data_IF_938519977896
#
_entry.id   IF_938519977896
#
_cell.length_a   1.000
_cell.length_b   1.000
_cell.length_c   1.000
_cell.angle_alpha   90.00
_cell.angle_beta   90.00
_cell.angle_gamma   90.00
#
_symmetry.space_group_name_H-M   'P 1'
#
loop_
_entity.id
_entity.type
_entity.pdbx_description
1 polymer ?
#
# COMPACT_ATOMS: atom_id res chain seq x y z
N UNK A 1 37.50 -17.14 -9.72
CA UNK A 1 36.55 -17.88 -10.26
C UNK A 1 35.26 -16.95 -10.51
N UNK A 2 34.69 -15.98 -12.02
CA UNK A 2 33.79 -15.37 -11.95
C UNK A 2 32.74 -15.79 -12.46
N UNK A 3 31.67 -16.34 -11.62
CA UNK A 3 30.66 -16.88 -11.62
C UNK A 3 29.93 -16.19 -12.72
N UNK A 4 30.12 -14.76 -12.88
CA UNK A 4 28.70 -14.16 -13.35
C UNK A 4 29.28 -13.94 -14.80
N UNK A 5 30.96 -13.81 -15.32
CA UNK A 5 31.23 -13.65 -16.43
C UNK A 5 31.50 -15.07 -17.20
N UNK A 6 32.10 -15.92 -16.33
CA UNK A 6 32.38 -17.29 -16.51
C UNK A 6 31.22 -18.26 -16.83
N UNK A 7 29.85 -17.86 -16.15
CA UNK A 7 28.81 -18.74 -16.02
C UNK A 7 29.36 -20.07 -15.79
N UNK A 8 30.23 -20.39 -14.62
CA UNK A 8 30.68 -21.83 -14.58
C UNK A 8 31.24 -21.54 -12.61
N UNK A 9 30.87 -22.89 -12.20
CA UNK A 9 31.07 -22.95 -10.77
C UNK A 9 31.47 -24.30 -10.81
N UNK A 10 32.87 -24.40 -10.32
CA UNK A 10 33.74 -25.46 -9.99
C UNK A 10 33.63 -26.38 -11.06
N UNK A 11 33.97 -25.88 -11.91
CA UNK A 11 34.09 -26.44 -13.63
C UNK A 11 32.93 -26.77 -14.30
N UNK A 12 31.86 -26.57 -13.74
CA UNK A 12 30.81 -26.98 -14.32
C UNK A 12 29.90 -25.25 -14.99
N UNK A 13 29.30 -25.51 -15.97
CA UNK A 13 29.18 -24.35 -16.86
C UNK A 13 27.90 -24.35 -16.98
N UNK A 14 27.17 -23.00 -16.27
CA UNK A 14 25.89 -23.22 -16.17
C UNK A 14 25.16 -22.96 -17.30
N UNK A 15 23.67 -24.05 -17.53
CA UNK A 15 23.08 -23.64 -18.98
C UNK A 15 22.72 -22.40 -19.83
N UNK A 16 22.91 -22.24 -20.54
CA UNK A 16 22.16 -20.20 -21.36
C UNK A 16 20.65 -20.19 -20.78
N UNK A 17 20.12 -21.17 -20.00
CA UNK A 17 18.46 -20.84 -19.49
C UNK A 17 18.63 -20.40 -18.13
N UNK A 18 19.94 -20.30 -17.63
CA UNK A 18 20.12 -20.01 -16.11
C UNK A 18 20.18 -18.53 -16.00
N UNK A 19 19.46 -17.70 -15.39
CA UNK A 19 19.65 -16.27 -15.16
C UNK A 19 19.97 -16.03 -13.95
N UNK A 20 20.85 -15.00 -13.69
CA UNK A 20 21.61 -14.75 -12.14
C UNK A 20 21.16 -13.12 -11.88
N UNK A 21 20.52 -13.37 -10.83
CA UNK A 21 19.52 -11.70 -10.18
C UNK A 21 20.56 -11.95 -8.71
N UNK A 22 20.82 -11.17 -8.11
CA UNK A 22 21.39 -10.27 -7.17
C UNK A 22 20.46 -9.78 -6.34
N UNK A 23 20.13 -9.40 -5.03
CA UNK A 23 19.90 -8.11 -4.22
C UNK A 23 21.08 -7.74 -3.28
N UNK A 24 21.33 -6.68 -3.14
CA UNK A 24 22.25 -5.87 -2.44
C UNK A 24 21.41 -5.13 -1.29
N UNK A 25 22.08 -4.72 0.29
CA UNK A 25 21.21 -3.57 0.99
C UNK A 25 22.03 -2.07 0.10
N UNK A 26 21.67 -0.90 -0.29
CA UNK A 26 22.26 0.29 0.05
C UNK A 26 23.49 0.22 0.63
N UNK A 27 24.99 0.70 -0.17
CA UNK A 27 25.73 1.26 0.87
C UNK A 27 26.06 2.55 0.93
N UNK A 28 27.27 2.77 1.59
CA UNK A 28 27.57 4.16 2.04
C UNK A 28 28.22 4.31 0.65
N UNK A 29 29.11 3.85 -0.05
CA UNK A 29 29.72 3.89 -1.33
C UNK A 29 28.67 4.38 -2.53
N UNK A 30 27.28 4.05 -2.13
CA UNK A 30 26.64 4.97 -3.34
C UNK A 30 25.73 5.87 -2.50
N UNK A 31 26.22 6.68 -1.29
CA UNK A 31 25.47 7.91 -1.73
C UNK A 31 24.61 7.96 0.24
N UNK A 32 24.25 6.82 0.95
CA UNK A 32 23.75 7.22 2.08
C UNK A 32 24.40 6.72 2.88
N UNK A 33 24.86 6.96 4.09
CA UNK A 33 25.65 7.02 5.28
C UNK A 33 24.75 6.19 6.08
N UNK A 34 24.28 5.08 5.98
CA UNK A 34 23.91 3.44 6.76
C UNK A 34 25.13 2.88 8.09
N UNK A 35 24.49 3.30 9.03
CA UNK A 35 24.86 2.22 10.24
C UNK A 35 24.72 1.02 10.31
N UNK A 36 24.93 0.35 8.94
CA UNK A 36 25.13 -1.49 9.06
C UNK A 36 26.03 -1.46 7.83
N UNK A 37 27.04 -2.51 7.97
CA UNK A 37 27.77 -2.78 7.63
C UNK A 37 27.40 -3.68 6.03
N UNK A 38 28.17 -3.45 5.08
CA UNK A 38 27.53 -3.74 3.48
C UNK A 38 29.00 -4.42 3.34
N UNK A 39 29.22 -5.40 2.69
CA UNK A 39 29.98 -6.06 1.52
C UNK A 39 30.10 -5.05 0.09
N UNK A 40 31.01 -4.13 0.08
CA UNK A 40 31.03 -3.67 -0.95
C UNK A 40 31.02 -4.41 -2.65
N UNK A 41 30.38 -4.61 -3.24
CA UNK A 41 30.80 -5.32 -5.09
C UNK A 41 31.87 -4.69 -5.77
N UNK A 42 33.04 -4.86 -6.19
CA UNK A 42 34.50 -4.65 -6.56
C UNK A 42 33.79 -4.35 -8.12
N UNK A 43 34.36 -2.96 -8.78
CA UNK A 43 34.07 -2.42 -9.82
C UNK A 43 33.93 -2.96 -11.04
N UNK A 44 34.63 -4.34 -10.89
CA UNK A 44 34.52 -5.46 -12.10
C UNK A 44 33.46 -6.21 -12.27
N UNK A 45 32.83 -6.48 -11.10
CA UNK A 45 31.36 -7.16 -10.47
C UNK A 45 30.52 -6.46 -10.91
N UNK A 46 30.32 -4.82 -10.79
CA UNK A 46 29.33 -3.99 -10.45
C UNK A 46 28.92 -3.77 -12.34
N UNK A 47 30.11 -3.57 -13.21
CA UNK A 47 30.00 -4.10 -14.41
C UNK A 47 29.47 -4.92 -14.90
N UNK A 48 29.28 -5.45 -14.25
CA UNK A 48 28.40 -7.17 -15.07
C UNK A 48 26.92 -7.39 -14.73
N UNK A 49 26.64 -6.35 -13.88
CA UNK A 49 25.05 -6.38 -13.55
C UNK A 49 24.34 -4.92 -14.17
N UNK A 50 22.70 -5.28 -14.35
CA UNK A 50 22.03 -4.13 -14.62
C UNK A 50 21.22 -3.98 -13.15
N UNK A 51 21.63 -2.42 -12.54
CA UNK A 51 21.12 -2.32 -11.39
C UNK A 51 19.95 -2.02 -11.23
N UNK A 52 18.86 -2.07 -10.60
CA UNK A 52 17.65 -1.84 -10.33
C UNK A 52 17.35 -1.36 -9.00
N UNK A 53 16.88 -0.18 -8.77
CA UNK A 53 16.91 0.49 -7.67
C UNK A 53 15.31 0.73 -7.12
N UNK A 54 14.94 -0.15 -5.97
CA UNK A 54 14.01 -0.70 -5.09
C UNK A 54 13.98 0.18 -4.13
N UNK A 55 12.42 0.74 -3.79
CA UNK A 55 11.98 1.60 -2.82
C UNK A 55 10.97 1.30 -2.40
N UNK A 56 10.32 2.04 -0.92
CA UNK A 56 9.13 1.52 -0.73
C UNK A 56 8.03 2.09 -0.74
N UNK A 57 7.13 1.75 -2.11
CA UNK A 57 6.25 2.81 -2.77
C UNK A 57 4.81 2.39 -1.71
N UNK A 58 4.40 3.87 -1.05
CA UNK A 58 2.93 3.77 -0.26
C UNK A 58 1.94 3.03 -0.47
N UNK A 59 1.26 3.90 -1.97
CA UNK A 59 0.58 3.25 -2.79
C UNK A 59 0.60 1.50 -2.87
N UNK A 60 1.56 1.04 -3.28
CA UNK A 60 1.90 -0.70 -4.01
C UNK A 60 1.89 -0.60 -2.30
N UNK A 61 2.19 -1.09 -0.87
CA UNK A 61 2.43 -1.31 0.01
C UNK A 61 0.76 -1.20 0.66
N UNK A 62 -0.23 0.07 0.66
CA UNK A 62 -1.43 -0.30 1.03
C UNK A 62 -2.15 -1.19 0.56
N UNK A 63 -2.28 -0.69 -0.76
CA UNK A 63 -2.38 -2.35 -1.66
C UNK A 63 -2.54 -3.84 -1.30
N UNK A 64 -1.15 -4.18 -1.10
CA UNK A 64 -0.72 -5.42 -0.57
C UNK A 64 -1.08 -5.37 0.83
N UNK A 65 -1.52 -4.71 1.92
CA UNK A 65 -1.92 -4.37 3.04
C UNK A 65 -2.92 -5.10 2.95
N UNK A 66 -4.37 -4.47 2.22
CA UNK A 66 -5.36 -4.82 2.07
C UNK A 66 -5.89 -6.00 1.27
N UNK A 67 -5.38 -6.46 0.31
CA UNK A 67 -4.80 -7.96 0.07
C UNK A 67 -4.88 -8.65 0.66
N UNK A 68 -3.88 -8.83 1.37
CA UNK A 68 -3.39 -9.54 2.74
C UNK A 68 -3.85 -9.46 4.10
N UNK A 69 -4.88 -8.81 3.93
CA UNK A 69 -6.17 -9.05 5.36
C UNK A 69 -5.03 -8.47 6.80
N UNK A 70 -4.57 -7.20 6.38
CA UNK A 70 -3.62 -6.81 7.72
C UNK A 70 -4.64 -5.50 8.30
N UNK A 71 -4.43 -5.84 9.86
CA UNK A 71 -5.33 -4.72 10.85
C UNK A 71 -5.92 -3.67 10.12
N UNK A 72 -6.99 -3.01 9.65
CA UNK A 72 -7.79 -2.17 9.46
C UNK A 72 -6.50 -0.51 10.13
N UNK A 73 -6.68 -0.25 11.29
CA UNK A 73 -6.29 0.79 11.64
C UNK A 73 -4.38 0.86 11.66
N UNK A 74 -3.90 -0.11 11.11
CA UNK A 74 -2.22 0.04 10.52
C UNK A 74 -2.68 0.68 9.24
N UNK A 75 -3.19 -0.02 8.41
CA UNK A 75 -3.39 0.36 7.07
C UNK A 75 -3.98 1.80 7.22
N UNK A 76 -4.93 2.54 7.77
CA UNK A 76 -5.36 3.55 8.25
C UNK A 76 -4.07 4.44 8.81
N UNK A 77 -3.18 4.05 9.41
CA UNK A 77 -2.47 4.73 10.04
C UNK A 77 -1.51 5.40 9.25
N UNK A 78 -1.21 4.53 7.82
CA UNK A 78 0.26 4.77 7.16
C UNK A 78 -0.70 5.44 6.23
N UNK A 79 -1.99 5.23 5.49
CA UNK A 79 -2.68 6.37 4.80
C UNK A 79 -2.93 7.49 4.95
N UNK A 80 -2.99 7.75 6.44
CA UNK A 80 -3.30 9.14 7.04
C UNK A 80 -1.34 9.53 6.93
N UNK A 81 -0.37 8.92 7.78
CA UNK A 81 0.84 9.65 7.58
C UNK A 81 1.85 8.50 6.77
N UNK A 82 1.97 8.83 5.46
CA UNK A 82 2.21 8.21 4.34
C UNK A 82 3.83 8.04 4.57
N UNK A 83 4.62 9.15 5.26
CA UNK A 83 5.82 9.50 5.58
C UNK A 83 6.40 8.28 6.20
N UNK A 84 5.58 7.66 7.24
CA UNK A 84 6.23 6.49 8.42
C UNK A 84 5.65 5.66 8.10
N UNK A 85 5.41 5.10 7.16
CA UNK A 85 6.18 3.52 6.08
C UNK A 85 7.61 3.03 5.65
N UNK A 86 8.70 4.14 5.91
CA UNK A 86 9.68 4.06 5.82
C UNK A 86 10.36 4.79 6.18
N UNK A 87 11.03 5.14 8.00
CA UNK A 87 11.78 5.77 8.68
C UNK A 87 13.07 5.64 8.15
N UNK A 88 13.18 7.29 8.12
CA UNK A 88 15.00 7.36 7.29
C UNK A 88 15.74 8.45 8.65
N UNK A 89 15.11 8.05 9.89
CA UNK A 89 15.59 8.86 11.30
C UNK A 89 17.01 8.42 11.74
N UNK A 90 17.55 9.14 11.38
CA UNK A 90 19.21 8.55 12.25
C UNK A 90 19.35 8.67 13.15
N UNK A 91 20.34 8.07 14.08
CA UNK A 91 20.27 8.32 15.31
C UNK A 91 19.43 7.16 16.10
N UNK A 92 18.66 6.28 15.53
CA UNK A 92 17.61 5.29 16.34
C UNK A 92 17.67 4.07 16.18
N UNK A 93 17.45 3.06 16.87
CA UNK A 93 17.87 1.58 17.24
C UNK A 93 17.15 1.01 16.21
N UNK A 94 15.56 1.64 15.51
CA UNK A 94 14.75 0.79 14.97
C UNK A 94 14.46 1.81 14.12
N UNK A 95 14.13 1.42 13.15
CA UNK A 95 13.78 2.14 11.79
C UNK A 95 12.32 1.68 11.43
N UNK A 96 11.27 1.97 10.73
CA UNK A 96 10.08 1.49 10.78
C UNK A 96 10.12 1.47 9.38
N UNK A 97 9.94 0.35 8.51
CA UNK A 97 10.11 -0.29 7.01
C UNK A 97 8.13 -0.88 7.09
N UNK A 98 7.82 -1.15 5.66
CA UNK A 98 6.69 -2.27 5.55
C UNK A 98 6.69 -3.11 5.84
N UNK A 99 7.97 -4.14 6.72
CA UNK A 99 7.72 -5.31 7.20
C UNK A 99 7.59 -4.99 8.96
N UNK A 100 7.66 -4.39 9.54
CA UNK A 100 7.58 -3.54 10.74
C UNK A 100 5.89 -3.74 10.77
N UNK A 101 5.45 -2.88 9.80
CA UNK A 101 4.07 -2.72 9.80
C UNK A 101 3.50 -3.69 9.86
N UNK A 102 3.03 -5.14 9.34
CA UNK A 102 3.30 -6.41 8.65
C UNK A 102 2.94 -7.13 10.26
N UNK A 103 4.00 -6.77 11.12
CA UNK A 103 4.21 -7.34 12.40
C UNK A 103 3.45 -6.67 13.92
N UNK A 104 3.78 -5.38 13.57
CA UNK A 104 2.74 -4.50 14.16
C UNK A 104 0.99 -4.93 13.84
N UNK A 105 0.76 -5.23 12.71
CA UNK A 105 -0.42 -5.33 12.54
C UNK A 105 -1.35 -6.77 13.13
N UNK A 106 -0.16 -7.84 13.05
CA UNK A 106 -0.51 -9.17 13.81
C UNK A 106 -0.48 -8.68 15.44
N UNK A 107 0.54 -8.10 16.09
CA UNK A 107 0.43 -7.66 17.18
C UNK A 107 -0.83 -6.88 17.60
N UNK A 108 -1.38 -5.95 17.15
CA UNK A 108 -2.30 -5.38 17.24
C UNK A 108 -3.56 -6.27 16.86
N UNK A 109 -4.02 -6.78 16.18
CA UNK A 109 -4.61 -7.85 15.90
C UNK A 109 -5.18 -8.66 17.10
N UNK A 110 -3.58 -9.27 17.74
CA UNK A 110 -4.24 -9.99 18.73
C UNK A 110 -3.68 -8.89 20.61
N UNK A 111 -3.91 -8.39 20.24
CA UNK A 111 -4.05 -6.83 21.39
C UNK A 111 -5.31 -6.67 21.54
N UNK A 112 -6.34 -6.19 20.26
CA UNK A 112 -7.68 -6.00 20.39
C UNK A 112 -8.60 -7.48 20.92
N UNK A 113 -8.28 -8.47 20.66
CA UNK A 113 -8.55 -9.58 21.17
C UNK A 113 -8.54 -10.31 22.46
N UNK A 114 -7.43 -9.31 23.32
CA UNK A 114 -6.98 -9.55 24.72
C UNK A 114 -7.40 -8.33 25.41
N UNK A 115 -7.84 -7.34 24.79
CA UNK A 115 -7.88 -5.96 25.10
C UNK A 115 -7.94 -5.21 27.01
N UNK A 116 -8.62 -6.13 27.66
CA UNK A 116 -9.21 -6.10 29.00
C UNK A 116 -7.81 -6.91 29.73
N UNK A 117 -7.07 -7.40 29.29
CA UNK A 117 -5.94 -8.37 30.17
C UNK A 117 -4.84 -7.82 29.52
N UNK A 118 -4.53 -7.18 28.47
CA UNK A 118 -3.15 -6.58 28.10
C UNK A 118 -3.16 -4.70 28.53
N UNK A 119 -2.33 -4.66 29.35
CA UNK A 119 -1.94 -3.10 29.25
C UNK A 119 -1.65 -2.39 28.57
N UNK A 120 -2.07 -0.94 28.30
CA UNK A 120 -1.58 -0.57 26.87
C UNK A 120 -0.72 -0.19 26.53
N UNK A 121 0.50 -0.18 27.80
CA UNK A 121 1.89 0.16 27.86
C UNK A 121 2.27 -1.02 27.53
N UNK A 122 2.11 -2.34 27.29
CA UNK A 122 3.16 -3.62 26.63
C UNK A 122 2.48 -3.09 25.39
N UNK A 123 1.33 -2.52 24.82
CA UNK A 123 1.32 -2.48 23.68
C UNK A 123 2.06 -1.61 23.04
N UNK A 124 2.37 -0.50 23.45
CA UNK A 124 3.24 0.54 23.22
C UNK A 124 4.72 0.34 22.84
N UNK A 125 5.26 -0.87 24.27
CA UNK A 125 6.26 -1.10 24.32
C UNK A 125 6.89 -1.85 22.83
N UNK A 126 5.79 -2.71 22.41
CA UNK A 126 6.12 -3.75 21.57
C UNK A 126 6.16 -3.24 20.07
N UNK A 127 4.93 -1.98 19.83
CA UNK A 127 4.93 -1.02 18.80
C UNK A 127 6.63 -0.06 18.53
N UNK A 128 6.89 0.29 19.45
CA UNK A 128 7.92 1.10 19.74
C UNK A 128 9.50 0.12 19.04
N UNK A 129 8.98 -0.73 19.58
CA UNK A 129 10.24 -1.83 19.32
C UNK A 129 10.00 -2.12 18.20
N UNK A 130 9.45 -1.94 16.87
CA UNK A 130 9.08 -2.15 15.28
C UNK A 130 9.36 -0.92 14.59
N UNK A 131 8.67 0.24 15.35
CA UNK A 131 8.87 1.38 14.50
C UNK A 131 9.73 2.44 15.44
N UNK A 132 10.30 2.40 16.41
CA UNK A 132 10.75 3.20 17.34
C UNK A 132 9.69 4.18 18.18
N UNK A 133 10.17 4.81 19.07
CA UNK A 133 9.50 5.51 19.97
C UNK A 133 8.42 6.59 19.46
N UNK A 134 9.14 7.75 18.53
CA UNK A 134 7.98 8.78 18.12
C UNK A 134 6.87 8.21 17.43
N UNK A 135 7.42 7.12 16.30
CA UNK A 135 6.09 6.44 15.44
C UNK A 135 4.92 5.50 16.55
N UNK A 136 5.85 5.29 17.33
CA UNK A 136 4.82 3.92 18.48
C UNK A 136 3.61 4.99 18.90
N UNK A 137 4.53 6.52 19.79
CA UNK A 137 3.46 7.28 20.40
C UNK A 137 2.59 7.97 19.80
N UNK A 138 2.53 8.40 18.16
CA UNK A 138 2.01 8.47 17.43
C UNK A 138 0.57 7.53 16.75
N UNK A 139 0.98 6.70 16.66
CA UNK A 139 0.37 4.98 16.07
C UNK A 139 -0.53 5.25 17.57
N UNK A 140 -0.16 4.64 19.25
CA UNK A 140 -0.94 4.51 19.91
C UNK A 140 -2.29 6.37 19.83
N UNK A 141 -1.57 7.06 19.80
CA UNK A 141 -2.39 8.61 19.64
C UNK A 141 -3.23 8.65 18.79
N UNK A 142 -3.15 7.56 17.41
CA UNK A 142 -3.89 7.92 16.16
C UNK A 142 -5.00 6.57 16.57
N UNK A 143 -4.77 5.56 17.38
CA UNK A 143 -5.51 4.64 17.78
C UNK A 143 -6.67 5.26 19.07
N UNK A 144 -6.20 6.17 19.76
CA UNK A 144 -6.85 6.84 21.06
C UNK A 144 -8.02 8.13 20.29
N UNK A 145 -7.84 8.44 19.66
CA UNK A 145 -8.16 9.68 18.86
C UNK A 145 -9.48 9.42 18.15
N UNK A 146 -9.38 8.27 18.27
CA UNK A 146 -10.93 7.96 17.31
C UNK A 146 -10.94 8.63 15.90
N UNK A 147 -10.38 8.80 15.28
CA UNK A 147 -9.97 9.32 13.95
C UNK A 147 -11.37 8.92 13.29
N UNK A 148 -11.48 9.50 12.40
CA UNK A 148 -12.77 8.73 11.38
C UNK A 148 -12.05 7.36 11.05
N UNK A 149 -12.75 6.72 10.60
CA UNK A 149 -12.64 5.44 9.80
C UNK A 149 -12.29 5.49 8.88
N UNK A 150 -12.07 4.77 7.65
CA UNK A 150 -11.74 4.65 5.88
C UNK A 150 -13.54 4.91 5.89
N UNK A 151 -14.26 5.29 4.68
CA UNK A 151 -15.99 4.75 4.18
C UNK A 151 -15.72 3.24 4.16
N UNK A 152 -16.56 2.59 4.90
CA UNK A 152 -16.83 1.35 4.83
C UNK A 152 -17.95 0.95 4.24
N UNK A 153 -18.08 -0.43 3.86
CA UNK A 153 -18.28 -1.02 2.52
C UNK A 153 -19.75 -0.76 2.53
N UNK A 154 -20.44 -1.10 3.48
CA UNK A 154 -22.00 -0.74 4.34
C UNK A 154 -22.36 0.53 3.97
N UNK A 155 -21.64 1.81 4.02
CA UNK A 155 -21.60 2.98 4.46
C UNK A 155 -22.05 3.62 2.36
N UNK A 156 -21.52 2.82 1.53
CA UNK A 156 -21.76 3.04 0.12
C UNK A 156 -22.52 2.10 -0.24
N UNK A 157 -22.52 1.14 0.00
CA UNK A 157 -23.53 0.16 -0.97
C UNK A 157 -24.90 -0.35 -0.04
N UNK A 158 -25.19 -0.10 0.95
CA UNK A 158 -26.39 -0.24 2.14
C UNK A 158 -27.65 0.44 1.35
N UNK A 159 -26.98 1.65 1.09
CA UNK A 159 -28.54 2.36 0.96
C UNK A 159 -28.34 2.73 -0.42
N UNK A 160 -29.46 2.87 -0.89
CA UNK A 160 -30.46 2.98 -2.19
C UNK A 160 -29.43 4.69 -3.21
N UNK A 161 -28.97 5.07 -2.32
CA UNK A 161 -28.04 6.15 -3.02
C UNK A 161 -27.15 6.66 -2.18
N UNK A 162 -26.07 7.62 -2.56
CA UNK A 162 -24.80 8.59 -1.75
C UNK A 162 -25.56 8.81 -1.17
N UNK A 163 -25.54 9.51 0.02
CA UNK A 163 -26.15 10.07 1.10
C UNK A 163 -25.37 11.76 1.14
N UNK A 164 -26.23 13.13 1.41
CA UNK A 164 -25.36 14.23 1.38
C UNK A 164 -24.27 14.18 2.54
N UNK A 165 -24.42 13.31 3.19
CA UNK A 165 -23.03 13.67 4.59
C UNK A 165 -21.85 12.74 3.98
N UNK A 166 -22.23 11.75 3.07
CA UNK A 166 -20.83 11.09 2.46
C UNK A 166 -20.46 11.54 1.56
N UNK A 167 -21.18 12.06 0.62
CA UNK A 167 -20.90 13.02 -0.32
C UNK A 167 -19.89 13.88 0.01
N UNK A 168 -19.83 14.75 1.24
CA UNK A 168 -19.62 15.66 1.93
C UNK A 168 -17.88 15.41 3.00
N UNK A 169 -18.00 13.76 3.38
CA UNK A 169 -17.20 13.22 3.80
C UNK A 169 -16.27 13.10 2.81
N UNK A 170 -16.43 12.37 1.41
CA UNK A 170 -15.81 12.11 0.42
C UNK A 170 -14.79 13.40 0.18
N UNK A 171 -15.40 14.45 -0.49
CA UNK A 171 -14.60 15.87 -1.00
C UNK A 171 -13.90 16.66 0.42
N UNK A 172 -14.03 15.77 1.71
CA UNK A 172 -12.88 16.17 2.63
C UNK A 172 -11.77 15.40 2.77
N UNK A 173 -11.86 14.33 2.38
CA UNK A 173 -10.66 13.25 2.61
C UNK A 173 -9.33 13.55 1.65
N UNK A 174 -8.38 12.46 2.02
CA UNK A 174 -7.21 12.73 1.59
C UNK A 174 -7.13 12.15 0.45
N UNK A 175 -6.11 12.48 -0.87
CA UNK A 175 -6.11 11.42 -2.24
C UNK A 175 -5.56 9.98 -1.54
N UNK A 176 -5.03 10.15 -0.31
CA UNK A 176 -4.52 8.67 0.18
C UNK A 176 -5.73 7.88 0.52
N UNK A 177 -6.31 8.32 1.39
CA UNK A 177 -7.54 7.73 2.12
C UNK A 177 -8.93 7.61 0.84
N UNK A 178 -8.92 8.54 -0.11
CA UNK A 178 -9.60 8.03 -1.01
C UNK A 178 -9.19 6.59 -1.91
N UNK A 179 -7.86 6.66 -2.29
CA UNK A 179 -7.54 5.71 -2.87
C UNK A 179 -7.18 4.13 -2.40
N UNK A 180 -7.05 4.55 -0.95
CA UNK A 180 -6.99 3.20 0.16
C UNK A 180 -8.65 2.71 -0.17
N UNK A 181 -9.85 3.94 0.11
CA UNK A 181 -10.76 3.11 0.17
C UNK A 181 -11.09 2.84 -1.18
N UNK A 182 -11.03 3.67 -2.17
CA UNK A 182 -11.78 2.73 -3.24
C UNK A 182 -11.03 0.87 -3.07
N UNK A 183 -9.95 1.31 -3.08
CA UNK A 183 -9.03 0.24 -3.09
C UNK A 183 -10.26 -1.19 -2.33
N UNK A 184 -10.30 -1.14 -1.20
CA UNK A 184 -10.63 -1.43 -0.46
C UNK A 184 -11.88 -2.30 -1.07
N UNK A 185 -12.87 -0.89 -1.47
CA UNK A 185 -14.39 -1.62 -2.10
C UNK A 185 -14.13 -2.73 -3.16
N UNK A 186 -13.28 -2.37 -4.26
CA UNK A 186 -13.18 -2.74 -4.89
C UNK A 186 -12.69 -4.12 -4.61
N UNK A 187 -11.45 -4.41 -3.61
CA UNK A 187 -11.28 -5.56 -3.30
C UNK A 187 -12.12 -6.22 -2.98
N UNK A 188 -13.31 -6.21 -2.05
CA UNK A 188 -14.98 -6.96 -1.76
C UNK A 188 -15.52 -6.89 -2.84
N UNK A 189 -15.89 -6.03 -3.61
CA UNK A 189 -16.77 -6.44 -4.86
C UNK A 189 -15.91 -7.31 -5.92
N UNK A 190 -14.60 -7.51 -5.77
CA UNK A 190 -13.76 -8.47 -6.65
C UNK A 190 -14.52 -9.92 -6.32
N UNK A 191 -14.23 -10.19 -4.72
CA UNK A 191 -14.16 -11.53 -4.30
C UNK A 191 -16.00 -11.72 -4.12
N UNK A 192 -16.98 -10.76 -4.31
CA UNK A 192 -18.08 -11.33 -3.97
C UNK A 192 -18.92 -11.28 -5.27
N UNK A 193 -20.49 -12.16 -5.20
CA UNK A 193 -21.05 -11.67 -6.31
C UNK A 193 -21.84 -10.54 -6.34
N UNK A 194 -21.63 -9.49 -6.95
CA UNK A 194 -22.58 -8.05 -6.82
C UNK A 194 -23.68 -7.94 -7.75
N UNK A 195 -24.61 -6.93 -7.41
CA UNK A 195 -25.35 -6.64 -8.09
C UNK A 195 -25.31 -5.36 -9.12
N UNK A 196 -26.25 -5.13 -9.87
CA UNK A 196 -26.08 -4.11 -11.11
C UNK A 196 -25.75 -3.13 -10.27
N UNK A 197 -27.14 -2.55 -9.27
CA UNK A 197 -26.93 -1.54 -8.34
C UNK A 197 -26.20 -1.18 -7.31
N UNK A 198 -24.97 -2.33 -6.98
CA UNK A 198 -23.90 -1.84 -6.81
C UNK A 198 -22.79 -1.77 -7.13
N UNK A 199 -22.81 -1.96 -8.95
CA UNK A 199 -21.98 -1.15 -10.09
C UNK A 199 -22.36 0.23 -10.35
N UNK A 200 -23.58 0.71 -10.22
CA UNK A 200 -24.12 1.97 -10.37
C UNK A 200 -24.01 2.92 -9.44
N UNK A 201 -23.93 2.15 -7.92
CA UNK A 201 -23.42 2.71 -6.65
C UNK A 201 -21.82 3.39 -6.65
N UNK A 202 -21.37 2.63 -6.95
CA UNK A 202 -19.26 2.38 -7.08
C UNK A 202 -19.14 3.44 -8.20
N UNK A 203 -20.08 3.65 -9.82
CA UNK A 203 -19.55 4.39 -10.66
C UNK A 203 -20.12 5.92 -9.61
N UNK A 204 -21.44 6.12 -9.14
CA UNK A 204 -21.46 7.16 -8.63
C UNK A 204 -20.53 7.69 -7.65
N UNK A 205 -19.93 7.13 -6.73
CA UNK A 205 -19.07 7.15 -5.72
C UNK A 205 -17.61 7.81 -6.37
N UNK A 206 -17.54 6.86 -7.47
CA UNK A 206 -16.13 7.19 -8.14
C UNK A 206 -16.41 8.80 -8.77
N UNK A 207 -17.56 8.92 -9.26
CA UNK A 207 -17.39 10.00 -9.77
C UNK A 207 -17.91 11.69 -9.16
N UNK A 208 -17.34 11.06 -7.67
CA UNK A 208 -16.81 12.23 -6.73
C UNK A 208 -15.44 12.50 -6.09
N UNK A 209 -14.75 11.42 -6.94
CA UNK A 209 -13.38 11.60 -6.84
C UNK A 209 -12.87 12.81 -7.68
N UNK A 210 -11.56 13.25 -7.23
CA UNK A 210 -11.20 13.86 -8.18
C UNK A 210 -10.79 12.88 -9.33
N UNK A 211 -10.34 13.65 -10.52
CA UNK A 211 -10.38 13.37 -12.16
C UNK A 211 -8.76 12.40 -12.21
N UNK A 212 -7.97 12.56 -11.80
CA UNK A 212 -6.53 12.18 -11.93
C UNK A 212 -6.79 10.98 -10.64
N UNK A 213 -6.97 10.83 -9.94
CA UNK A 213 -7.53 9.45 -9.49
C UNK A 213 -7.91 8.74 -9.47
N UNK A 214 -9.13 8.89 -9.96
CA UNK A 214 -10.55 8.33 -10.91
C UNK A 214 -10.01 7.52 -11.96
N UNK A 215 -8.93 8.48 -13.08
CA UNK A 215 -8.62 7.91 -14.00
C UNK A 215 -7.59 6.66 -13.47
N UNK A 216 -6.62 6.94 -12.64
CA UNK A 216 -5.58 5.99 -11.90
C UNK A 216 -6.43 4.74 -11.27
N UNK A 217 -7.78 4.58 -10.77
CA UNK A 217 -8.75 3.43 -9.98
C UNK A 217 -9.26 2.97 -11.30
N UNK A 218 -9.52 3.59 -12.25
CA UNK A 218 -10.08 2.75 -13.51
C UNK A 218 -9.26 1.95 -14.21
N UNK A 219 -8.02 2.40 -14.22
CA UNK A 219 -6.86 1.56 -14.58
C UNK A 219 -6.19 0.40 -13.94
N UNK A 220 -6.37 0.80 -12.75
CA UNK A 220 -6.20 -0.21 -11.81
C UNK A 220 -7.89 -1.11 -11.81
N UNK A 221 -8.59 -1.04 -12.01
CA UNK A 221 -10.15 -1.69 -11.94
C UNK A 221 -9.83 -2.64 -13.59
N UNK A 222 -9.28 -2.10 -14.01
CA UNK A 222 -8.87 -2.94 -15.48
C UNK A 222 -7.24 -4.06 -15.36
N UNK A 223 -6.64 -3.42 -14.70
CA UNK A 223 -5.36 -4.45 -14.69
C UNK A 223 -5.89 -5.34 -13.10
N UNK A 224 -6.57 -5.14 -12.20
CA UNK A 224 -6.38 -6.15 -11.17
C UNK A 224 -7.73 -6.67 -10.56
N UNK A 225 -8.94 -5.93 -11.44
CA UNK A 225 -10.43 -6.31 -11.21
C UNK A 225 -11.14 -6.44 -12.30
N UNK A 226 -10.78 -7.42 -12.50
CA UNK A 226 -11.65 -8.15 -14.00
C UNK A 226 -12.77 -8.16 -13.88
N UNK A 227 -13.40 -8.76 -12.48
CA UNK A 227 -15.19 -8.86 -12.41
C UNK A 227 -15.59 -7.60 -12.38
N UNK A 228 -15.02 -6.69 -11.60
CA UNK A 228 -15.95 -5.43 -11.31
C UNK A 228 -15.53 -3.96 -12.97
N UNK A 229 -14.30 -4.49 -13.52
CA UNK A 229 -13.78 -4.05 -14.62
C UNK A 229 -15.14 -4.44 -16.00
N UNK A 230 -15.30 -5.74 -16.10
CA UNK A 230 -15.79 -6.05 -17.26
C UNK A 230 -17.44 -5.78 -17.23
N UNK A 231 -18.20 -5.58 -15.51
CA UNK A 231 -19.25 -5.12 -15.35
C UNK A 231 -19.45 -3.57 -15.39
N UNK A 232 -18.39 -2.99 -15.15
CA UNK A 232 -18.71 -1.35 -15.35
C UNK A 232 -18.59 -1.36 -16.58
N UNK A 233 -17.97 -1.49 -17.31
CA UNK A 233 -17.98 -1.92 -19.01
C UNK A 233 -19.51 -0.97 -19.28
N UNK A 234 -20.73 -2.57 -18.97
CA UNK A 234 -21.96 -2.36 -19.49
C UNK A 234 -22.67 -1.15 -19.02
N UNK A 235 -21.59 0.11 -18.12
CA UNK A 235 -22.74 1.16 -18.22
C UNK A 235 -21.97 2.21 -18.99
N UNK A 236 -23.59 2.94 -19.64
CA UNK A 236 -22.85 3.90 -20.10
C UNK A 236 -21.85 5.19 -18.93
N UNK A 237 -22.69 5.28 -18.01
CA UNK A 237 -22.35 6.39 -17.04
C UNK A 237 -20.52 6.23 -16.57
N UNK A 238 -20.23 5.00 -16.87
CA UNK A 238 -18.47 4.36 -16.73
C UNK A 238 -17.64 4.82 -17.86
N UNK A 239 -18.50 4.79 -18.81
CA UNK A 239 -17.87 4.72 -20.20
C UNK A 239 -17.59 6.50 -20.29
N UNK A 240 -19.05 7.15 -19.85
CA UNK A 240 -18.71 8.96 -19.97
C UNK A 240 -17.77 8.97 -19.31
N UNK A 241 -17.59 8.85 -17.58
CA UNK A 241 -16.57 8.79 -16.75
C UNK A 241 -14.86 8.93 -17.42
N UNK A 242 -14.88 8.45 -18.16
CA UNK A 242 -13.70 7.66 -18.90
C UNK A 242 -13.07 8.87 -20.11
N UNK A 243 -14.69 9.29 -21.03
CA UNK A 243 -14.57 10.11 -22.12
C UNK A 243 -13.89 11.90 -21.20
N UNK A 244 -14.81 12.08 -20.52
CA UNK A 244 -15.02 13.38 -19.54
C UNK A 244 -13.51 13.62 -19.09
N UNK A 245 -12.86 12.76 -18.98
CA UNK A 245 -12.03 12.55 -17.61
C UNK A 245 -10.98 13.14 -19.24
N UNK A 246 -10.97 12.57 -20.37
CA UNK A 246 -10.02 12.98 -21.59
C UNK A 246 -10.06 14.51 -21.74
N UNK A 247 -11.57 14.98 -22.22
CA UNK A 247 -11.58 16.18 -22.81
C UNK A 247 -10.88 17.18 -21.67
N UNK A 248 -11.23 16.94 -20.42
CA UNK A 248 -10.44 17.89 -19.12
C UNK A 248 -9.67 18.37 -19.11
N UNK A 249 -8.74 16.88 -19.40
CA UNK A 249 -7.20 16.95 -19.25
C UNK A 249 -6.43 17.84 -20.71
N UNK A 250 -6.97 17.80 -21.89
CA UNK A 250 -6.92 18.45 -23.49
C UNK A 250 -7.02 19.55 -23.51
N UNK A 251 -8.11 20.54 -22.52
CA UNK A 251 -8.81 21.48 -22.62
C UNK A 251 -7.73 22.39 -21.43
#
# INVERSE_FOLDING_TARGET
MNLILNREINGYKLHSSVKILAAMNPSSKYGEDFDYQVVDMDSAQENRFVWLYMDSEVKSWLQWAVESGLEEKVIEFIATFPEYLHSTEKGTNTKATPRSYERVSKVFKLYKENENNIPKRILLNIVAGNLGNKIAQEFISFIDANNKPLIAFEEVFDKEYISKELELRIKGESHTRLYLTAKNLLYILNKESFSEAYMERLIDFLKLYPIDLRLALMQDMKLRYNNVYKSSLEMEEFINMYFAAYDEIKG
#
